data_IF_799505594110
#
_entry.id   IF_799505594110
#
_cell.length_a   1.000
_cell.length_b   1.000
_cell.length_c   1.000
_cell.angle_alpha   90.00
_cell.angle_beta   90.00
_cell.angle_gamma   90.00
#
_symmetry.space_group_name_H-M   'P 1'
#
loop_
_entity.id
_entity.type
_entity.pdbx_description
1 polymer ?
#
# COMPACT_ATOMS: atom_id res chain seq x y z
N UNK A 1 14.27 14.47 15.86
CA UNK A 1 13.84 15.56 15.85
C UNK A 1 12.36 15.36 14.26
N UNK A 2 11.40 15.00 14.30
CA UNK A 2 10.30 14.99 13.48
C UNK A 2 10.62 16.61 12.18
N UNK A 3 11.12 16.40 11.02
CA UNK A 3 11.44 17.18 9.87
C UNK A 3 10.13 18.06 9.86
N UNK A 4 10.21 19.74 10.07
CA UNK A 4 8.93 20.06 10.58
C UNK A 4 7.98 20.52 8.99
N UNK A 5 6.70 20.21 9.83
CA UNK A 5 5.72 20.33 9.34
C UNK A 5 5.31 22.15 9.02
N UNK A 6 5.75 22.85 8.09
CA UNK A 6 5.09 24.11 7.54
C UNK A 6 3.95 24.13 7.21
N UNK A 7 3.42 25.73 8.34
CA UNK A 7 1.86 26.08 7.76
C UNK A 7 2.54 27.68 7.60
N UNK A 8 1.70 27.92 6.96
CA UNK A 8 1.46 29.33 6.71
C UNK A 8 0.33 29.82 6.68
N UNK A 9 0.72 30.83 7.68
CA UNK A 9 -1.15 31.19 8.38
C UNK A 9 -1.04 32.73 7.66
N UNK A 10 -2.35 32.81 6.84
CA UNK A 10 -2.71 34.42 6.87
C UNK A 10 -3.94 34.57 7.49
N UNK A 11 -3.99 35.93 7.87
CA UNK A 11 -4.87 36.28 8.39
C UNK A 11 -4.26 38.34 8.88
N UNK A 12 -5.59 38.67 8.64
CA UNK A 12 -5.21 40.06 8.40
C UNK A 12 -5.01 40.80 10.37
N UNK A 13 -6.09 39.89 10.85
CA UNK A 13 -6.11 40.34 12.41
C UNK A 13 -5.02 39.53 13.23
N UNK A 14 -4.29 40.58 13.94
CA UNK A 14 -2.95 40.42 14.41
C UNK A 14 -3.14 39.51 15.97
N UNK A 15 -4.04 39.71 16.43
CA UNK A 15 -4.26 38.39 17.34
C UNK A 15 -4.87 37.21 17.21
N UNK A 16 -5.75 37.33 16.19
CA UNK A 16 -6.26 35.90 15.90
C UNK A 16 -5.38 35.31 15.06
N UNK A 17 -4.41 35.75 14.63
CA UNK A 17 -2.76 34.91 13.63
C UNK A 17 -1.85 34.12 14.99
N UNK A 18 -2.42 35.20 15.49
CA UNK A 18 -0.59 34.33 17.03
C UNK A 18 -1.71 33.34 17.50
N UNK A 19 -3.04 33.58 17.55
CA UNK A 19 -3.73 32.61 18.90
C UNK A 19 -3.60 31.31 17.43
N UNK A 20 -4.07 31.33 16.58
CA UNK A 20 -3.44 30.65 15.44
C UNK A 20 -2.03 29.68 15.13
N UNK A 21 -1.29 30.83 15.32
CA UNK A 21 0.10 30.20 15.36
C UNK A 21 0.32 29.39 16.39
N UNK A 22 0.15 30.35 17.73
CA UNK A 22 0.62 29.11 19.32
C UNK A 22 -0.18 28.05 18.83
N UNK A 23 -1.59 27.86 18.54
CA UNK A 23 -2.10 26.50 18.75
C UNK A 23 -1.76 25.29 17.77
N UNK A 24 -1.17 26.12 16.47
CA UNK A 24 -0.53 24.96 15.55
C UNK A 24 0.72 24.74 15.53
N UNK A 25 1.72 25.44 16.89
CA UNK A 25 2.95 25.06 16.82
C UNK A 25 2.79 24.25 18.41
N UNK A 26 2.11 24.46 19.38
CA UNK A 26 1.30 23.07 20.46
C UNK A 26 1.83 21.90 19.92
N UNK A 27 0.83 21.80 18.36
CA UNK A 27 0.60 20.18 17.57
C UNK A 27 1.65 20.40 16.77
N UNK A 28 3.24 20.79 17.08
CA UNK A 28 4.30 20.35 16.55
C UNK A 28 4.21 20.74 15.00
N UNK A 29 3.95 21.91 14.86
CA UNK A 29 3.92 22.90 13.09
C UNK A 29 4.56 23.92 13.51
N UNK A 30 5.76 23.97 12.46
CA UNK A 30 6.46 25.14 12.15
C UNK A 30 5.67 26.31 11.66
N UNK A 31 4.93 27.42 12.23
CA UNK A 31 4.18 28.58 11.83
C UNK A 31 4.80 29.64 10.56
N UNK A 32 4.50 29.70 9.85
CA UNK A 32 5.24 31.52 8.79
C UNK A 32 3.92 32.25 9.50
N UNK A 33 3.75 34.11 9.28
CA UNK A 33 2.62 34.16 9.64
C UNK A 33 2.66 35.73 8.37
N UNK A 34 1.18 35.42 7.63
CA UNK A 34 1.54 36.96 6.52
C UNK A 34 -0.11 37.35 6.84
N UNK A 35 -0.08 39.15 7.24
CA UNK A 35 -1.32 40.00 7.16
C UNK A 35 -1.83 39.89 6.11
N UNK A 36 -1.64 39.74 5.33
CA UNK A 36 -2.72 39.67 3.89
C UNK A 36 -1.88 38.26 2.73
N UNK A 37 -2.60 38.60 1.59
CA UNK A 37 -2.47 37.56 0.63
C UNK A 37 -0.97 37.69 -0.36
N UNK A 38 -0.40 38.88 -0.20
CA UNK A 38 0.45 39.47 -1.37
C UNK A 38 1.84 39.29 -0.27
N UNK A 39 1.69 39.53 0.95
CA UNK A 39 2.60 38.84 2.22
C UNK A 39 2.64 36.93 2.21
N UNK A 40 1.23 36.90 1.76
CA UNK A 40 1.64 35.15 2.00
C UNK A 40 2.45 34.41 0.97
N UNK A 41 2.33 35.71 -0.18
CA UNK A 41 2.76 35.19 -1.44
C UNK A 41 4.47 35.63 -1.43
N UNK A 42 5.00 36.48 -0.80
CA UNK A 42 6.39 36.65 -0.39
C UNK A 42 7.01 35.78 0.16
N UNK A 43 6.18 35.12 1.41
CA UNK A 43 6.69 34.02 2.18
C UNK A 43 6.53 32.60 1.65
N UNK A 44 5.78 32.25 0.71
CA UNK A 44 6.19 30.99 -0.31
C UNK A 44 6.86 31.17 -1.39
N UNK A 45 7.30 32.24 -1.56
CA UNK A 45 8.95 32.32 -2.70
C UNK A 45 10.12 32.19 -1.54
N UNK A 46 10.23 32.34 -0.36
CA UNK A 46 11.20 32.69 0.42
C UNK A 46 11.61 31.54 1.28
N UNK A 47 10.66 30.38 1.33
CA UNK A 47 10.39 29.17 2.50
C UNK A 47 9.62 28.21 1.88
N UNK A 48 9.87 26.96 1.78
CA UNK A 48 9.01 25.88 1.55
C UNK A 48 7.66 25.45 2.62
N UNK A 49 6.30 25.26 2.29
CA UNK A 49 5.54 25.25 2.61
C UNK A 49 4.81 24.24 2.73
N UNK A 50 4.06 23.70 3.61
CA UNK A 50 3.59 21.92 3.45
C UNK A 50 1.89 22.66 3.52
N UNK A 51 1.15 23.48 3.81
CA UNK A 51 -0.18 23.69 3.71
C UNK A 51 -0.17 25.08 4.00
N UNK A 52 -1.14 25.89 3.69
CA UNK A 52 -1.71 27.12 3.72
C UNK A 52 -3.11 27.27 4.79
N UNK A 53 -3.09 27.81 5.45
CA UNK A 53 -4.24 28.41 6.24
C UNK A 53 -4.49 29.95 6.21
N UNK A 54 -6.24 30.12 5.18
CA UNK A 54 -5.86 31.91 5.08
C UNK A 54 -7.04 32.05 4.86
N UNK A 55 -7.66 33.20 5.85
CA UNK A 55 -9.11 34.14 6.17
C UNK A 55 -9.54 34.62 4.36
N UNK A 56 -10.98 34.46 4.40
CA UNK A 56 -11.27 34.76 3.22
C UNK A 56 -11.43 36.40 2.89
N UNK A 57 -11.20 37.04 4.05
CA UNK A 57 -11.28 38.44 4.08
C UNK A 57 -9.98 39.11 4.71
N UNK A 58 -8.99 39.75 3.74
CA UNK A 58 -8.15 40.37 4.44
C UNK A 58 -7.88 41.37 3.27
N UNK A 59 -6.88 42.53 3.29
CA UNK A 59 -6.72 43.69 2.86
C UNK A 59 -5.51 43.27 1.56
N UNK A 60 -5.59 43.63 0.47
CA UNK A 60 -4.73 44.19 -0.81
C UNK A 60 -5.10 43.06 -1.39
N UNK A 61 -5.03 41.82 -1.19
CA UNK A 61 -5.52 40.30 -1.36
C UNK A 61 -5.95 39.22 -0.73
N UNK A 62 -7.19 39.09 -0.78
CA UNK A 62 -8.40 38.52 -0.49
C UNK A 62 -7.94 36.83 -0.39
N UNK A 63 -8.36 36.06 0.74
CA UNK A 63 -7.84 34.44 0.48
C UNK A 63 -8.59 33.70 -0.64
N UNK A 64 -9.30 34.43 -1.52
CA UNK A 64 -9.90 33.58 -2.70
C UNK A 64 -8.67 33.62 -3.76
N UNK A 65 -8.91 34.88 -3.85
CA UNK A 65 -7.27 35.58 -4.74
C UNK A 65 -6.18 34.90 -4.86
N UNK A 66 -5.55 34.68 -3.35
CA UNK A 66 -4.75 34.18 -3.17
C UNK A 66 -4.71 32.33 -3.68
N UNK A 67 -5.83 31.86 -2.98
CA UNK A 67 -6.07 30.49 -3.58
C UNK A 67 -6.14 30.01 -5.20
N UNK A 68 -6.08 31.25 -5.79
CA UNK A 68 -6.11 31.04 -7.36
C UNK A 68 -4.86 31.35 -7.82
N UNK A 69 -3.87 32.00 -6.80
CA UNK A 69 -2.74 32.14 -7.28
C UNK A 69 -1.86 31.16 -7.21
N UNK A 70 -1.96 30.49 -5.35
CA UNK A 70 -0.89 29.19 -5.50
C UNK A 70 -2.14 28.08 -6.46
N UNK A 71 -3.08 27.44 -6.55
CA UNK A 71 -3.38 26.58 -7.10
C UNK A 71 -2.39 26.83 -8.86
N UNK A 72 -2.28 28.34 -9.22
CA UNK A 72 -1.63 28.08 -10.70
C UNK A 72 -0.12 27.94 -10.42
N UNK A 73 0.63 28.20 -9.54
CA UNK A 73 1.73 28.22 -9.19
C UNK A 73 2.41 27.08 -8.42
N UNK A 74 1.57 26.55 -7.37
CA UNK A 74 1.74 25.70 -6.51
C UNK A 74 1.08 24.73 -6.24
N UNK A 75 0.16 23.91 -7.41
CA UNK A 75 -1.14 22.89 -7.38
C UNK A 75 -0.82 21.93 -6.05
N UNK A 76 0.18 21.76 -5.60
CA UNK A 76 0.33 20.90 -4.78
C UNK A 76 0.34 21.18 -3.23
N UNK A 77 0.33 22.58 -2.93
CA UNK A 77 -0.04 22.93 -1.81
C UNK A 77 -1.84 23.13 -1.37
N UNK A 78 -2.07 22.20 -0.36
CA UNK A 78 -2.89 22.87 0.28
C UNK A 78 -3.74 24.18 0.77
N UNK A 79 -4.69 24.60 0.34
CA UNK A 79 -4.94 25.77 0.85
C UNK A 79 -6.32 25.81 1.99
N UNK A 80 -6.67 25.84 2.99
CA UNK A 80 -7.92 25.69 4.42
C UNK A 80 -8.42 27.13 3.81
N UNK A 81 -9.50 27.60 4.00
CA UNK A 81 -10.14 28.64 4.08
C UNK A 81 -10.72 28.89 6.01
N UNK A 82 -10.94 29.92 6.32
CA UNK A 82 -11.05 30.68 7.31
C UNK A 82 -12.28 31.24 6.91
N UNK A 83 -13.68 30.84 7.74
CA UNK A 83 -15.01 31.80 6.85
C UNK A 83 -15.90 32.54 8.33
N UNK A 84 -16.00 33.54 8.05
CA UNK A 84 -17.26 34.28 8.99
C UNK A 84 -18.72 33.13 8.92
N UNK A 85 -18.80 33.04 10.55
CA UNK A 85 -20.24 32.36 10.55
C UNK A 85 -21.70 33.19 9.96
N UNK A 86 -22.14 32.64 9.30
CA UNK A 86 -23.47 32.01 8.31
C UNK A 86 -22.80 32.73 7.03
N UNK A 87 -21.89 32.26 6.37
CA UNK A 87 -21.92 32.25 5.21
C UNK A 87 -20.96 30.95 4.30
N UNK A 88 -22.64 29.94 4.42
CA UNK A 88 -22.22 28.80 3.62
C UNK A 88 -21.83 29.10 2.26
N UNK A 89 -22.35 30.33 1.36
CA UNK A 89 -22.23 30.20 0.32
C UNK A 89 -20.71 30.60 -0.37
N UNK A 90 -20.11 31.22 0.99
CA UNK A 90 -18.61 31.42 0.53
C UNK A 90 -17.56 29.97 1.01
N UNK A 91 -18.15 29.44 1.35
CA UNK A 91 -17.46 28.19 1.91
C UNK A 91 -17.58 27.29 1.02
N UNK A 92 -19.16 26.92 -0.02
CA UNK A 92 -19.12 26.45 -0.82
C UNK A 92 -18.21 26.80 -2.19
N UNK A 93 -18.30 28.37 -2.27
CA UNK A 93 -17.41 28.87 -3.87
C UNK A 93 -15.87 28.69 -3.34
N UNK A 94 -15.22 29.01 -1.91
CA UNK A 94 -14.02 28.45 -1.63
C UNK A 94 -13.76 26.62 -2.30
N UNK A 95 -14.42 26.13 -2.23
CA UNK A 95 -14.54 24.65 -1.79
C UNK A 95 -14.25 24.18 -3.90
N UNK A 96 -15.59 24.86 -4.67
CA UNK A 96 -15.45 25.29 -6.11
C UNK A 96 -14.39 25.72 -6.61
N UNK A 97 -13.25 26.35 -6.07
CA UNK A 97 -12.47 27.12 -6.76
C UNK A 97 -11.13 26.61 -5.80
N UNK A 98 -11.46 25.26 -5.87
CA UNK A 98 -10.68 23.95 -5.29
C UNK A 98 -9.80 24.69 -3.92
N UNK A 99 -10.18 24.82 -2.78
CA UNK A 99 -9.63 25.19 -1.48
C UNK A 99 -10.01 23.33 -0.87
N UNK A 100 -8.88 22.72 -0.55
CA UNK A 100 -8.46 21.65 0.18
C UNK A 100 -9.60 21.32 1.48
N UNK A 101 -10.22 22.68 1.73
CA UNK A 101 -11.74 22.43 2.86
C UNK A 101 -11.28 23.76 3.84
N UNK A 102 -12.48 23.93 4.43
CA UNK A 102 -12.47 25.36 5.01
C UNK A 102 -13.23 24.89 6.62
N UNK A 103 -12.91 26.02 7.44
CA UNK A 103 -13.44 25.86 8.79
C UNK A 103 -14.20 27.07 8.94
N UNK A 104 -15.35 27.32 10.06
CA UNK A 104 -15.90 28.21 10.14
C UNK A 104 -15.58 29.07 11.74
N UNK A 105 -15.52 30.53 11.53
CA UNK A 105 -15.22 31.30 12.89
C UNK A 105 -16.81 31.06 13.75
N UNK A 106 -16.51 31.14 15.13
CA UNK A 106 -15.71 30.33 16.05
C UNK A 106 -15.27 29.05 15.49
N UNK A 107 -14.01 28.24 15.25
CA UNK A 107 -13.86 27.63 15.36
C UNK A 107 -13.20 26.43 16.56
N UNK A 108 -13.71 25.07 16.82
CA UNK A 108 -12.69 24.41 17.41
C UNK A 108 -11.32 23.85 17.36
N UNK A 109 -10.47 24.24 18.25
CA UNK A 109 -8.92 23.98 18.77
C UNK A 109 -8.52 21.94 17.63
N UNK A 110 -9.40 21.24 17.95
CA UNK A 110 -9.10 20.48 17.83
C UNK A 110 -9.71 19.96 15.82
N UNK A 111 -11.34 20.27 15.51
CA UNK A 111 -10.80 20.81 14.02
C UNK A 111 -10.22 21.25 13.19
N UNK A 112 -9.18 22.47 13.66
CA UNK A 112 -8.49 22.99 12.90
C UNK A 112 -7.29 22.15 13.08
N UNK A 113 -6.67 21.13 14.11
CA UNK A 113 -5.66 20.11 14.36
C UNK A 113 -6.04 19.42 13.10
N UNK A 114 -7.41 18.86 12.94
CA UNK A 114 -7.59 17.26 12.37
C UNK A 114 -7.79 17.84 10.77
N UNK A 115 -8.06 19.06 10.30
CA UNK A 115 -8.02 19.76 9.20
C UNK A 115 -6.72 20.04 8.49
N UNK A 116 -5.74 20.28 9.35
CA UNK A 116 -4.46 20.94 8.91
C UNK A 116 -3.75 19.65 9.15
N UNK A 117 -3.56 18.74 10.10
CA UNK A 117 -3.16 17.31 9.71
C UNK A 117 -3.35 16.34 8.19
N UNK A 118 -4.69 16.58 8.26
CA UNK A 118 -5.32 15.81 6.71
C UNK A 118 -4.33 16.22 5.42
N UNK A 119 -4.43 17.89 5.41
CA UNK A 119 -4.34 18.43 4.97
C UNK A 119 -2.32 18.45 4.31
N UNK A 120 -1.78 18.91 5.34
CA UNK A 120 -0.19 18.15 5.61
C UNK A 120 0.11 16.98 5.35
N UNK A 121 -0.44 16.02 5.58
CA UNK A 121 -0.52 14.43 5.26
C UNK A 121 -0.91 14.65 3.64
N UNK A 122 -1.69 14.23 2.98
CA UNK A 122 -2.45 14.33 1.57
C UNK A 122 -1.20 15.24 0.76
N UNK A 123 -0.77 16.41 1.10
CA UNK A 123 0.52 16.65 0.42
C UNK A 123 1.77 16.09 0.80
N UNK A 124 1.60 15.83 1.38
CA UNK A 124 3.51 14.59 1.96
C UNK A 124 2.96 13.31 1.20
N UNK A 125 1.69 12.44 1.26
CA UNK A 125 1.58 11.71 0.94
C UNK A 125 1.41 11.81 -0.78
N UNK A 126 1.43 12.63 -1.53
CA UNK A 126 1.36 13.37 -3.05
C UNK A 126 2.74 13.56 -3.21
N UNK A 127 3.13 14.47 -2.34
CA UNK A 127 4.98 14.66 -2.67
C UNK A 127 5.86 13.19 -2.45
N UNK A 128 5.46 12.58 -1.71
CA UNK A 128 6.32 11.10 -1.72
C UNK A 128 5.71 10.47 -2.87
N UNK A 129 4.84 10.19 -3.30
CA UNK A 129 4.48 9.73 -4.53
C UNK A 129 4.51 10.60 -5.68
N UNK A 130 5.20 11.50 -5.66
CA UNK A 130 5.67 12.42 -6.86
C UNK A 130 7.41 12.98 -6.58
N UNK A 131 7.26 12.30 -5.46
CA UNK A 131 8.94 12.30 -5.20
C UNK A 131 9.55 10.88 -4.37
N UNK A 132 8.52 9.88 -5.16
CA UNK A 132 9.63 8.96 -5.10
C UNK A 132 10.47 9.07 -6.20
N UNK A 133 11.66 9.26 -5.98
CA UNK A 133 12.82 9.39 -6.94
C UNK A 133 12.79 7.93 -7.53
N UNK A 134 12.70 7.91 -8.84
CA UNK A 134 12.94 6.60 -9.40
C UNK A 134 14.79 6.34 -8.66
N UNK A 135 15.36 6.89 -8.07
CA UNK A 135 16.96 6.55 -7.65
C UNK A 135 16.77 6.46 -6.68
N UNK A 136 16.28 6.67 -4.89
CA UNK A 136 16.67 6.52 -3.73
C UNK A 136 16.30 4.61 -3.19
N UNK A 137 15.10 4.12 -3.63
CA UNK A 137 15.66 2.59 -3.49
C UNK A 137 16.57 2.20 -3.94
N UNK A 138 17.55 1.55 -3.24
CA UNK A 138 18.38 0.65 -3.86
C UNK A 138 17.93 -0.29 -4.96
N UNK A 139 17.85 0.11 -6.17
CA UNK A 139 17.08 -0.89 -7.14
C UNK A 139 16.94 -1.98 -6.82
N UNK A 140 15.38 -1.95 -7.34
CA UNK A 140 14.94 -3.13 -7.14
C UNK A 140 15.35 -3.84 -8.19
N UNK A 141 16.43 -4.77 -8.14
CA UNK A 141 16.83 -5.99 -8.83
C UNK A 141 16.37 -7.12 -8.54
N UNK A 142 15.80 -7.45 -9.63
CA UNK A 142 15.34 -9.08 -9.55
C UNK A 142 16.23 -9.96 -8.99
N UNK A 143 16.41 -9.74 -7.83
CA UNK A 143 17.75 -10.50 -7.10
C UNK A 143 17.36 -12.15 -6.89
N UNK A 144 18.34 -12.64 -7.12
CA UNK A 144 17.92 -14.51 -7.35
C UNK A 144 18.73 -14.90 -8.31
N UNK A 145 19.41 -16.20 -8.21
CA UNK A 145 20.29 -16.84 -9.08
C UNK A 145 19.43 -18.68 -9.64
N UNK A 146 18.22 -18.27 -9.23
CA UNK A 146 17.59 -19.40 -9.92
C UNK A 146 17.28 -19.36 -11.25
N UNK A 147 16.98 -20.77 -11.89
CA UNK A 147 17.11 -20.88 -13.33
C UNK A 147 15.79 -20.12 -13.90
N UNK A 148 14.53 -20.77 -13.26
CA UNK A 148 13.08 -19.87 -13.06
C UNK A 148 13.32 -18.20 -13.66
N UNK A 149 14.36 -17.98 -12.30
CA UNK A 149 13.84 -16.56 -12.19
C UNK A 149 14.91 -15.56 -13.45
N UNK A 150 16.44 -16.56 -13.64
CA UNK A 150 17.06 -16.51 -15.32
C UNK A 150 16.42 -16.33 -16.51
N UNK A 151 15.43 -17.29 -16.33
CA UNK A 151 14.63 -17.01 -17.74
C UNK A 151 13.47 -16.06 -17.74
N UNK A 152 13.00 -15.61 -16.38
CA UNK A 152 12.21 -14.26 -16.32
C UNK A 152 13.25 -13.26 -16.71
N UNK A 153 14.03 -13.13 -16.35
CA UNK A 153 15.12 -12.36 -16.85
C UNK A 153 15.64 -11.51 -18.05
N UNK A 154 16.08 -12.93 -18.69
CA UNK A 154 15.88 -12.98 -20.27
C UNK A 154 14.46 -12.43 -21.15
N UNK A 155 13.94 -12.72 -20.91
CA UNK A 155 12.51 -11.98 -20.90
C UNK A 155 12.13 -11.19 -20.65
N UNK A 156 12.60 -10.39 -19.90
CA UNK A 156 12.65 -8.83 -19.66
C UNK A 156 13.28 -8.09 -20.13
N UNK A 157 14.25 -8.89 -20.66
CA UNK A 157 15.48 -7.86 -21.44
C UNK A 157 15.40 -7.85 -22.66
N UNK A 158 14.67 -8.79 -22.93
CA UNK A 158 14.11 -9.02 -25.04
C UNK A 158 12.79 -8.13 -24.94
N UNK A 159 12.00 -8.20 -24.25
CA UNK A 159 10.70 -7.50 -24.25
C UNK A 159 10.87 -5.98 -23.95
N UNK A 160 11.59 -5.51 -23.09
CA UNK A 160 11.47 -3.95 -22.38
C UNK A 160 12.12 -3.34 -23.38
N UNK A 161 12.95 -3.26 -24.68
CA UNK A 161 13.09 -2.41 -26.00
C UNK A 161 11.64 -2.40 -26.62
N UNK A 162 10.70 -3.10 -26.46
CA UNK A 162 9.24 -3.08 -27.56
C UNK A 162 8.12 -2.03 -26.48
N UNK A 163 7.55 -2.06 -27.39
CA UNK A 163 6.04 -1.05 -26.77
C UNK A 163 5.19 -2.39 -26.66
N UNK A 164 5.59 -3.55 -26.51
CA UNK A 164 4.57 -5.27 -26.15
C UNK A 164 3.69 -4.70 -25.16
N UNK A 165 2.75 -4.84 -24.73
CA UNK A 165 1.91 -5.42 -23.26
C UNK A 165 2.57 -6.32 -22.57
N UNK A 166 2.82 -6.24 -21.68
CA UNK A 166 3.36 -7.47 -20.51
C UNK A 166 2.12 -7.91 -19.46
N UNK A 167 2.11 -9.11 -19.48
CA UNK A 167 1.03 -9.42 -18.57
C UNK A 167 2.19 -10.30 -17.57
N UNK A 168 2.26 -9.98 -16.15
CA UNK A 168 2.73 -10.65 -15.28
C UNK A 168 2.07 -11.94 -14.65
N UNK A 169 2.24 -12.90 -14.29
CA UNK A 169 0.86 -13.57 -13.44
C UNK A 169 1.84 -14.08 -11.90
N UNK A 170 1.67 -14.49 -11.20
CA UNK A 170 1.90 -14.71 -9.86
C UNK A 170 1.29 -14.73 -8.65
N UNK A 171 1.75 -15.51 -7.43
CA UNK A 171 1.32 -15.28 -6.57
C UNK A 171 1.40 -13.86 -5.66
N UNK A 172 0.34 -13.58 -4.86
CA UNK A 172 0.51 -12.48 -3.88
C UNK A 172 2.12 -12.09 -3.13
N UNK A 173 3.30 -11.06 -3.71
CA UNK A 173 4.25 -11.21 -2.75
C UNK A 173 5.62 -11.62 -3.47
N UNK A 174 5.41 -12.22 -4.76
CA UNK A 174 6.47 -12.63 -5.59
C UNK A 174 7.32 -11.86 -6.41
N UNK A 175 6.65 -10.28 -6.19
CA UNK A 175 7.84 -9.37 -6.90
C UNK A 175 7.34 -9.02 -8.03
N UNK A 176 6.27 -9.12 -8.65
CA UNK A 176 5.37 -8.69 -9.98
C UNK A 176 5.68 -7.13 -10.13
N UNK A 177 5.93 -6.51 -9.21
CA UNK A 177 5.77 -4.53 -9.34
C UNK A 177 7.54 -4.35 -9.06
N UNK A 178 8.39 -5.26 -8.83
CA UNK A 178 9.81 -5.30 -9.28
C UNK A 178 9.59 -5.78 -11.04
N UNK A 179 9.60 -6.95 -11.26
CA UNK A 179 9.79 -7.14 -12.67
C UNK A 179 9.07 -5.71 -13.88
N UNK A 180 7.66 -5.23 -13.03
CA UNK A 180 7.53 -4.45 -14.13
C UNK A 180 8.19 -2.83 -14.07
N UNK A 181 8.98 -2.86 -12.46
CA UNK A 181 9.85 -1.63 -13.12
C UNK A 181 10.90 -1.51 -13.78
N UNK A 182 11.74 -2.83 -13.40
CA UNK A 182 12.40 -3.61 -14.59
C UNK A 182 12.15 -3.62 -15.96
N UNK A 183 11.74 -3.66 -16.55
CA UNK A 183 11.05 -4.05 -17.57
C UNK A 183 10.59 -1.81 -17.91
N UNK A 184 10.12 -1.57 -17.41
CA UNK A 184 10.31 0.08 -17.67
C UNK A 184 11.63 0.37 -17.52
N UNK A 185 12.72 0.53 -17.04
CA UNK A 185 13.81 0.96 -16.88
C UNK A 185 14.91 0.60 -17.96
N UNK A 186 14.47 -0.60 -18.47
CA UNK A 186 15.07 -0.96 -19.51
C UNK A 186 14.40 -0.46 -20.92
N UNK A 187 13.16 0.15 -21.32
CA UNK A 187 12.82 -0.11 -21.74
C UNK A 187 12.98 1.77 -22.53
N UNK A 188 13.02 1.89 -23.71
CA UNK A 188 12.56 3.22 -24.43
C UNK A 188 11.80 4.33 -23.89
N UNK A 189 10.95 4.23 -23.12
CA UNK A 189 10.28 5.21 -22.02
C UNK A 189 10.57 5.32 -20.97
N UNK A 190 11.70 4.98 -20.62
CA UNK A 190 12.81 4.92 -19.35
C UNK A 190 12.48 6.33 -18.76
N UNK A 191 12.74 6.82 -19.23
CA UNK A 191 12.97 8.44 -18.83
C UNK A 191 11.40 9.45 -18.68
N UNK A 192 10.24 8.55 -18.78
CA UNK A 192 8.92 8.69 -19.01
C UNK A 192 8.26 8.42 -17.61
N UNK A 193 6.91 8.82 -17.70
CA UNK A 193 6.32 8.36 -15.86
C UNK A 193 6.11 6.72 -15.57
N UNK A 194 6.38 6.33 -14.85
CA UNK A 194 6.09 5.12 -14.06
C UNK A 194 4.78 5.24 -13.19
N UNK A 195 3.70 4.87 -13.47
CA UNK A 195 2.40 5.34 -13.03
C UNK A 195 2.08 3.98 -12.45
N UNK A 196 2.00 4.05 -11.60
CA UNK A 196 1.15 2.45 -10.88
C UNK A 196 -0.10 2.80 -10.45
N UNK A 197 -1.38 2.33 -10.66
CA UNK A 197 -2.79 1.21 -10.31
C UNK A 197 -3.12 0.16 -9.72
N UNK A 198 -3.08 0.25 -8.20
CA UNK A 198 -3.43 -0.90 -8.00
C UNK A 198 -5.35 -1.17 -8.11
N UNK A 199 -5.49 -2.04 -9.06
CA UNK A 199 -7.18 -2.53 -8.96
C UNK A 199 -8.02 -2.67 -7.89
N UNK A 200 -7.16 -3.43 -7.16
CA UNK A 200 -8.32 -3.98 -5.84
C UNK A 200 -7.85 -3.16 -4.93
N UNK A 201 -7.56 -2.10 -4.64
CA UNK A 201 -7.44 -1.23 -4.17
C UNK A 201 -8.38 0.14 -3.79
N UNK A 202 -9.10 0.37 -4.91
CA UNK A 202 -9.69 1.56 -5.49
C UNK A 202 -10.95 1.28 -5.48
N UNK A 203 -12.36 0.78 -4.49
CA UNK A 203 -13.26 0.82 -4.86
C UNK A 203 -14.24 1.20 -6.63
N UNK A 204 -15.17 0.22 -6.69
CA UNK A 204 -15.55 -0.44 -8.21
C UNK A 204 -16.05 1.15 -8.95
N UNK A 205 -16.79 1.86 -8.05
CA UNK A 205 -17.41 3.34 -8.63
C UNK A 205 -16.49 3.92 -9.16
N UNK A 206 -14.90 3.89 -8.47
CA UNK A 206 -14.31 5.15 -8.25
C UNK A 206 -13.03 4.50 -9.94
N UNK A 207 -12.57 2.99 -9.91
CA UNK A 207 -11.98 2.77 -10.85
C UNK A 207 -11.58 3.36 -12.23
N UNK A 208 -12.61 3.30 -13.03
CA UNK A 208 -13.04 4.00 -13.93
C UNK A 208 -12.88 5.85 -13.76
N UNK A 209 -13.44 6.65 -13.09
CA UNK A 209 -12.60 7.75 -12.64
C UNK A 209 -11.11 8.19 -12.42
N UNK A 210 -10.74 7.23 -11.74
CA UNK A 210 -8.98 7.12 -11.83
C UNK A 210 -8.17 6.87 -12.71
N UNK A 211 -8.60 6.08 -13.47
CA UNK A 211 -8.20 5.43 -14.59
C UNK A 211 -8.09 6.76 -16.20
N UNK A 212 -9.51 7.12 -15.88
CA UNK A 212 -9.33 7.94 -17.34
C UNK A 212 -10.06 9.64 -16.90
N UNK A 213 -9.71 9.89 -15.88
CA UNK A 213 -10.18 10.87 -15.43
C UNK A 213 -11.53 11.26 -15.03
N UNK A 214 -12.01 12.86 -14.82
CA UNK A 214 -13.17 12.92 -15.52
C UNK A 214 -13.65 14.60 -15.59
N UNK A 215 -14.86 15.18 -16.44
CA UNK A 215 -14.94 16.38 -16.02
C UNK A 215 -15.84 16.88 -15.20
N UNK A 216 -15.88 18.68 -15.32
CA UNK A 216 -17.05 18.99 -14.13
C UNK A 216 -17.93 18.55 -14.28
N UNK A 217 -18.55 17.71 -13.16
CA UNK A 217 -19.97 17.76 -13.26
C UNK A 217 -20.22 16.38 -13.34
N UNK A 218 -19.52 15.10 -13.51
CA UNK A 218 -19.49 13.94 -13.81
C UNK A 218 -20.09 12.81 -13.01
N UNK A 219 -20.27 13.75 -12.05
CA UNK A 219 -20.88 12.99 -10.67
C UNK A 219 -21.38 13.68 -9.19
N UNK A 220 -22.06 13.50 -8.48
CA UNK A 220 -22.08 14.17 -6.99
C UNK A 220 -20.80 14.35 -6.60
N UNK A 221 -20.02 15.29 -6.37
CA UNK A 221 -18.57 15.61 -5.84
C UNK A 221 -17.99 16.00 -6.86
N UNK A 222 -17.80 16.19 -8.42
CA UNK A 222 -17.08 16.49 -9.50
C UNK A 222 -16.97 17.69 -9.26
N UNK A 223 -16.43 18.52 -8.76
CA UNK A 223 -16.54 20.18 -8.80
C UNK A 223 -15.33 21.08 -9.85
N UNK A 224 -14.47 20.08 -10.52
CA UNK A 224 -13.57 20.69 -11.47
C UNK A 224 -12.88 19.16 -12.22
N UNK A 225 -12.14 19.14 -13.34
CA UNK A 225 -11.67 18.43 -14.11
C UNK A 225 -10.48 17.63 -13.34
N UNK A 226 -10.63 16.76 -13.23
CA UNK A 226 -9.26 15.50 -12.77
C UNK A 226 -8.51 14.79 -13.72
N UNK A 227 -7.78 14.83 -14.22
CA UNK A 227 -6.96 13.89 -15.44
C UNK A 227 -6.57 12.47 -14.61
N UNK A 228 -6.94 11.60 -15.18
CA UNK A 228 -6.72 10.49 -15.03
C UNK A 228 -5.29 9.21 -15.21
N UNK A 229 -5.21 8.51 -14.75
CA UNK A 229 -4.11 7.69 -14.43
C UNK A 229 -3.30 7.50 -15.79
N UNK A 230 -4.35 7.05 -16.96
CA UNK A 230 -3.68 7.04 -18.39
C UNK A 230 -2.66 8.51 -19.17
N UNK A 231 -3.54 9.33 -18.10
CA UNK A 231 -3.13 10.81 -19.22
C UNK A 231 -1.81 11.23 -18.49
N UNK A 232 -1.39 10.77 -17.01
CA UNK A 232 -0.24 10.83 -15.91
C UNK A 232 0.89 9.87 -16.56
N UNK A 233 -0.02 8.66 -17.29
CA UNK A 233 1.42 7.64 -17.83
C UNK A 233 1.71 8.33 -19.31
N UNK A 234 1.00 8.93 -19.97
CA UNK A 234 1.86 9.51 -20.90
C UNK A 234 3.25 9.86 -21.50
N UNK A 235 3.49 9.42 -22.57
CA UNK A 235 5.33 9.14 -22.69
C UNK A 235 6.02 7.91 -21.93
N UNK A 236 5.22 7.41 -21.16
CA UNK A 236 5.81 6.73 -19.62
C UNK A 236 5.27 4.66 -19.93
N UNK A 237 4.93 4.61 -18.61
CA UNK A 237 4.52 3.27 -18.84
C UNK A 237 3.50 3.04 -17.57
N UNK A 238 1.90 2.95 -17.73
CA UNK A 238 0.95 2.47 -17.04
C UNK A 238 1.31 0.95 -16.04
N UNK A 239 1.53 0.81 -15.10
CA UNK A 239 1.07 -0.43 -14.71
C UNK A 239 -0.24 -0.54 -13.68
N UNK A 240 -0.78 -1.62 -13.97
CA UNK A 240 -2.23 -2.12 -13.61
C UNK A 240 -2.09 -3.08 -12.75
N UNK A 241 -1.42 -3.06 -11.42
CA UNK A 241 -2.01 -4.33 -10.62
C UNK A 241 -2.98 -4.93 -10.33
N UNK A 242 -2.83 -6.62 -9.88
CA UNK A 242 -4.28 -6.90 -9.45
C UNK A 242 -5.81 -6.54 -10.83
N UNK A 243 -4.90 -6.82 -12.24
CA UNK A 243 -5.96 -6.54 -13.02
C UNK A 243 -7.31 -7.38 -13.28
N UNK A 244 -7.00 -8.30 -12.62
CA UNK A 244 -8.11 -9.51 -12.40
C UNK A 244 -9.38 -8.87 -11.57
N UNK A 245 -9.05 -8.26 -10.81
CA UNK A 245 -9.92 -7.28 -9.88
C UNK A 245 -10.66 -6.33 -10.69
N UNK A 246 -10.41 -6.27 -12.08
CA UNK A 246 -11.58 -4.87 -12.79
C UNK A 246 -13.14 -4.97 -12.37
N UNK A 247 -13.32 -4.01 -12.44
CA UNK A 247 -14.70 -4.65 -12.46
C UNK A 247 -15.36 -4.60 -14.18
N UNK A 248 -16.10 -5.62 -14.27
CA UNK A 248 -16.57 -5.49 -15.92
C UNK A 248 -17.06 -4.83 -16.58
N UNK A 249 -17.66 -3.74 -15.70
CA UNK A 249 -18.02 -2.32 -16.56
C UNK A 249 -16.88 -1.21 -17.36
N UNK A 250 -15.93 -1.59 -16.26
CA UNK A 250 -14.52 -0.98 -17.15
C UNK A 250 -13.76 -1.46 -17.56
N UNK A 251 -13.86 -2.66 -18.24
CA UNK A 251 -13.01 -3.33 -19.16
C UNK A 251 -13.63 -2.70 -21.11
N UNK A 252 -14.30 -2.61 -21.25
CA UNK A 252 -14.43 -2.07 -22.68
C UNK A 252 -14.18 -0.71 -22.49
N UNK A 253 -13.63 0.02 -21.48
CA UNK A 253 -13.09 1.37 -21.83
C UNK A 253 -11.70 1.11 -21.63
N UNK A 254 -10.77 0.36 -21.05
CA UNK A 254 -9.73 -0.31 -20.56
C UNK A 254 -9.19 -0.81 -22.32
N UNK A 255 -10.32 -1.91 -22.99
CA UNK A 255 -9.66 -2.52 -23.89
C UNK A 255 -9.67 -1.24 -25.21
N UNK A 256 -10.25 -0.46 -25.12
CA UNK A 256 -10.01 0.68 -26.20
C UNK A 256 -9.22 1.56 -26.16
N UNK A 257 -8.87 2.46 -24.64
CA UNK A 257 -7.69 2.61 -24.71
C UNK A 257 -6.40 1.95 -24.51
N UNK A 258 -6.24 0.55 -24.83
CA UNK A 258 -4.87 -0.11 -25.06
C UNK A 258 -4.86 -0.24 -26.63
N UNK A 259 -6.17 -0.50 -27.32
CA UNK A 259 -6.13 -0.64 -29.05
C UNK A 259 -6.29 0.91 -29.80
N UNK A 260 -6.61 1.84 -29.00
CA UNK A 260 -6.75 2.92 -29.89
C UNK A 260 -5.55 4.07 -29.53
N UNK A 261 -5.40 3.78 -28.14
CA UNK A 261 -4.46 5.16 -27.48
C UNK A 261 -5.56 6.18 -27.06
N UNK A 262 -6.76 6.22 -27.40
CA UNK A 262 -7.99 7.17 -27.04
C UNK A 262 -8.91 6.65 -26.01
N UNK A 263 -9.27 7.87 -25.12
CA UNK A 263 -10.32 7.38 -24.18
C UNK A 263 -11.30 8.37 -24.20
N UNK A 264 -12.30 8.61 -23.70
CA UNK A 264 -13.17 9.92 -23.06
C UNK A 264 -13.27 9.99 -21.52
N UNK A 265 -13.22 10.99 -20.94
CA UNK A 265 -13.33 11.32 -19.39
C UNK A 265 -14.27 11.07 -19.12
N UNK A 266 -14.53 10.66 -17.67
CA UNK A 266 -15.95 10.04 -17.66
C UNK A 266 -16.74 11.72 -17.55
N UNK A 267 -18.20 11.49 -17.65
CA UNK A 267 -19.08 12.67 -18.21
C UNK A 267 -18.43 13.73 -19.41
N UNK A 268 -17.60 13.71 -19.79
CA UNK A 268 -16.81 14.23 -21.12
C UNK A 268 -17.21 13.69 -23.19
N UNK A 269 -16.90 14.00 -23.40
CA UNK A 269 -17.27 14.24 -25.26
C UNK A 269 -15.78 14.26 -25.85
N UNK A 270 -14.77 14.79 -25.03
CA UNK A 270 -13.29 15.32 -25.51
C UNK A 270 -12.55 14.06 -25.77
N UNK A 271 -12.12 14.08 -26.91
CA UNK A 271 -10.72 12.81 -27.14
C UNK A 271 -9.83 12.81 -26.66
N UNK A 272 -9.31 12.39 -25.33
CA UNK A 272 -7.73 11.99 -24.96
C UNK A 272 -6.82 11.20 -25.95
N UNK A 273 -5.61 11.64 -26.47
CA UNK A 273 -5.43 10.68 -27.20
C UNK A 273 -3.42 10.74 -26.22
N UNK A 274 -2.82 9.24 -25.66
CA UNK A 274 -2.40 9.04 -24.61
C UNK A 274 -1.22 8.14 -25.89
N UNK A 275 0.03 8.18 -25.49
CA UNK A 275 0.78 7.29 -25.85
C UNK A 275 1.67 6.52 -24.86
N UNK A 276 0.69 5.57 -24.23
CA UNK A 276 1.06 4.63 -23.07
C UNK A 276 2.02 3.41 -23.11
N UNK A 277 3.13 2.54 -22.66
CA UNK A 277 3.25 1.67 -22.37
C UNK A 277 2.65 0.62 -21.25
N UNK A 278 1.76 -0.78 -21.96
CA UNK A 278 0.90 -1.30 -20.59
C UNK A 278 1.71 -2.42 -20.06
N UNK A 279 1.71 -2.23 -18.87
CA UNK A 279 1.95 -3.85 -17.97
C UNK A 279 1.11 -3.97 -17.13
N UNK A 280 0.66 -5.18 -16.97
CA UNK A 280 -0.50 -5.65 -16.45
C UNK A 280 0.00 -6.59 -15.19
N UNK A 281 -0.41 -6.82 -14.12
CA UNK A 281 -0.27 -7.91 -13.05
C UNK A 281 -1.33 -8.60 -12.43
N UNK A 282 -1.44 -9.78 -11.90
CA UNK A 282 -2.04 -10.67 -11.31
C UNK A 282 -2.06 -11.76 -10.74
N UNK A 283 -2.95 -12.32 -9.92
CA UNK A 283 -2.80 -13.12 -8.77
C UNK A 283 -3.16 -14.24 -9.27
N UNK A 284 -4.32 -13.86 -9.95
CA UNK A 284 -6.07 -14.88 -10.85
C UNK A 284 -5.48 -15.48 -11.85
N UNK A 285 -6.21 -16.44 -11.91
CA UNK A 285 -6.02 -17.02 -13.51
C UNK A 285 -6.74 -16.53 -14.59
N UNK A 286 -6.61 -15.02 -15.31
CA UNK A 286 -7.37 -14.96 -15.92
C UNK A 286 -8.22 -15.81 -16.72
N UNK A 287 -7.56 -16.92 -17.58
CA UNK A 287 -8.63 -17.74 -18.22
C UNK A 287 -9.96 -18.26 -17.71
N UNK A 288 -9.50 -18.48 -16.04
CA UNK A 288 -10.85 -19.31 -15.26
C UNK A 288 -12.01 -18.00 -15.38
N UNK A 289 -11.25 -16.51 -14.86
CA UNK A 289 -12.17 -15.58 -14.73
C UNK A 289 -12.95 -15.25 -16.12
N UNK A 290 -12.47 -15.16 -17.24
CA UNK A 290 -12.96 -14.90 -18.58
C UNK A 290 -13.86 -16.20 -18.65
N UNK A 291 -13.82 -17.59 -18.56
CA UNK A 291 -14.97 -18.85 -18.56
C UNK A 291 -15.91 -19.20 -17.22
N UNK A 292 -15.41 -18.00 -16.26
CA UNK A 292 -16.94 -17.28 -15.52
C UNK A 292 -17.49 -16.43 -15.69
N UNK A 293 -17.30 -15.87 -16.45
CA UNK A 293 -17.85 -14.20 -17.01
C UNK A 293 -17.87 -13.39 -16.45
N UNK A 294 -16.54 -13.50 -15.62
CA UNK A 294 -16.03 -12.02 -14.59
C UNK A 294 -14.85 -11.31 -15.58
N UNK A 295 -14.22 -12.25 -16.62
CA UNK A 295 -13.37 -11.13 -17.15
C UNK A 295 -14.06 -11.46 -18.63
N UNK A 296 -13.85 -10.02 -19.87
CA UNK A 296 -13.82 -10.33 -21.17
C UNK A 296 -12.77 -11.19 -21.91
N UNK A 297 -13.27 -11.47 -22.52
CA UNK A 297 -12.34 -12.67 -23.32
C UNK A 297 -11.20 -11.60 -24.20
N UNK A 298 -12.06 -10.73 -25.11
CA UNK A 298 -11.19 -9.68 -25.81
C UNK A 298 -10.13 -9.00 -25.23
N UNK A 299 -10.47 -8.37 -24.01
CA UNK A 299 -9.15 -7.93 -23.30
C UNK A 299 -8.15 -8.70 -22.95
N UNK A 300 -8.57 -10.14 -22.21
CA UNK A 300 -7.73 -11.00 -21.77
C UNK A 300 -6.68 -10.97 -22.85
N UNK A 301 -7.34 -11.56 -24.77
CA UNK A 301 -5.96 -11.69 -25.88
C UNK A 301 -5.65 -10.15 -25.86
N UNK A 302 -6.05 -9.31 -25.21
CA UNK A 302 -5.31 -7.76 -25.29
C UNK A 302 -3.84 -7.62 -24.81
N UNK A 303 -4.84 -8.34 -22.95
CA UNK A 303 -3.03 -8.14 -22.07
C UNK A 303 -2.37 -9.27 -22.34
N UNK A 304 -2.62 -10.49 -22.80
CA UNK A 304 -1.80 -11.69 -22.98
C UNK A 304 -1.25 -11.69 -24.32
N UNK A 305 -0.39 -10.70 -24.23
CA UNK A 305 0.91 -10.41 -25.66
C UNK A 305 2.24 -10.90 -24.81
N UNK A 306 2.62 -10.87 -24.03
CA UNK A 306 4.00 -11.31 -23.66
C UNK A 306 3.55 -11.76 -22.00
N UNK A 307 3.06 -13.05 -21.87
CA UNK A 307 3.02 -13.30 -20.35
C UNK A 307 4.70 -13.75 -19.80
N UNK A 308 4.35 -13.30 -18.47
CA UNK A 308 6.03 -13.61 -17.66
C UNK A 308 5.32 -14.14 -16.33
N UNK A 309 5.37 -15.67 -16.47
CA UNK A 309 5.07 -16.38 -14.72
C UNK A 309 6.13 -15.94 -13.68
N UNK A 310 5.92 -15.64 -12.52
CA UNK A 310 6.78 -15.99 -11.62
C UNK A 310 6.22 -16.72 -10.80
N UNK A 311 7.53 -17.56 -10.55
CA UNK A 311 7.68 -18.60 -9.52
C UNK A 311 7.30 -17.84 -8.11
N UNK A 312 6.70 -19.00 -7.60
CA UNK A 312 6.94 -18.90 -6.06
C UNK A 312 7.89 -18.65 -5.26
N UNK A 313 8.11 -18.53 -3.83
CA UNK A 313 9.45 -18.42 -3.11
C UNK A 313 9.62 -20.24 -3.09
N UNK A 314 8.66 -20.91 -2.50
CA UNK A 314 9.21 -22.26 -2.57
C UNK A 314 9.72 -22.98 -3.77
N UNK A 315 9.56 -22.66 -4.71
CA UNK A 315 9.81 -23.16 -6.12
C UNK A 315 11.72 -22.73 -5.96
N UNK A 316 11.64 -21.49 -5.57
CA UNK A 316 13.18 -21.03 -5.89
C UNK A 316 13.71 -20.47 -4.76
N UNK A 317 13.54 -21.33 -3.64
CA UNK A 317 14.38 -21.74 -2.42
C UNK A 317 16.09 -21.25 -1.86
N UNK A 318 16.65 -21.30 -3.19
CA UNK A 318 18.10 -21.08 -3.48
C UNK A 318 18.43 -19.77 -3.41
N UNK A 319 17.33 -18.99 -3.60
CA UNK A 319 17.19 -17.31 -3.82
C UNK A 319 16.93 -17.16 -2.28
N UNK A 320 16.48 -17.62 -1.27
CA UNK A 320 16.26 -17.31 0.02
C UNK A 320 17.09 -16.45 0.42
N UNK A 321 18.42 -17.19 0.51
CA UNK A 321 19.75 -16.55 1.36
C UNK A 321 20.06 -15.41 0.79
N UNK A 322 20.27 -14.81 -0.24
CA UNK A 322 20.42 -13.75 -0.68
C UNK A 322 19.35 -12.99 -0.06
N UNK A 323 18.41 -13.01 -0.66
CA UNK A 323 16.85 -11.96 -0.41
C UNK A 323 16.84 -11.71 1.44
N UNK A 324 17.14 -13.02 2.03
CA UNK A 324 17.34 -12.44 3.49
C UNK A 324 18.34 -12.18 3.73
N UNK A 325 19.73 -11.98 3.54
CA UNK A 325 20.90 -11.01 3.90
C UNK A 325 20.13 -9.36 3.33
N UNK A 326 19.45 -9.50 1.90
CA UNK A 326 19.33 -7.96 1.31
C UNK A 326 18.75 -7.26 2.26
N UNK A 327 17.62 -8.28 2.99
CA UNK A 327 16.28 -7.61 3.95
C UNK A 327 17.18 -7.36 5.52
N UNK A 328 17.94 -8.41 5.74
CA UNK A 328 18.99 -7.99 6.72
C UNK A 328 19.60 -6.84 7.39
N UNK A 329 20.97 -6.57 6.05
CA UNK A 329 21.35 -5.22 5.34
C UNK A 329 20.13 -3.85 5.48
N UNK A 330 19.24 -3.90 5.06
CA UNK A 330 18.28 -2.90 4.73
C UNK A 330 17.74 -2.10 6.27
N UNK A 331 16.95 -3.46 6.68
CA UNK A 331 16.55 -3.23 7.86
C UNK A 331 17.39 -2.92 9.23
N UNK A 332 18.49 -3.29 9.39
CA UNK A 332 19.53 -3.28 10.07
C UNK A 332 19.84 -2.03 10.33
N UNK A 333 20.16 -1.55 8.82
CA UNK A 333 20.52 0.14 9.02
C UNK A 333 19.59 0.91 9.12
N UNK A 334 18.00 0.62 8.53
CA UNK A 334 16.76 1.68 8.86
C UNK A 334 16.08 1.44 10.43
N UNK A 335 16.91 0.60 11.09
CA UNK A 335 15.95 0.27 12.23
C UNK A 335 17.46 0.94 13.39
N UNK A 336 18.56 0.94 12.88
CA UNK A 336 19.62 0.92 13.77
C UNK A 336 20.00 0.22 14.54
N UNK A 337 20.01 -1.16 13.82
CA UNK A 337 20.31 -2.23 15.04
C UNK A 337 21.75 -2.71 14.32
N UNK A 338 22.47 -3.41 15.64
CA UNK A 338 23.98 -3.97 14.97
C UNK A 338 23.77 -5.19 14.50
N UNK A 339 22.79 -5.75 14.00
CA UNK A 339 22.93 -7.01 13.49
C UNK A 339 23.30 -6.84 11.82
N UNK A 340 24.42 -8.07 11.74
CA UNK A 340 25.16 -7.94 10.85
C UNK A 340 24.98 -9.83 9.95
N UNK A 341 24.59 -10.66 10.76
CA UNK A 341 24.74 -11.86 9.99
C UNK A 341 23.29 -12.41 10.34
N UNK A 342 23.33 -14.12 10.20
CA UNK A 342 22.06 -14.80 10.43
C UNK A 342 22.72 -16.28 10.40
N UNK A 343 22.20 -16.64 11.67
CA UNK A 343 23.22 -17.89 11.74
C UNK A 343 22.48 -18.97 11.00
N UNK A 344 23.23 -20.32 10.67
CA UNK A 344 23.25 -21.25 10.07
C UNK A 344 22.30 -22.00 10.21
N UNK A 345 21.39 -22.04 11.43
CA UNK A 345 20.40 -22.51 11.60
C UNK A 345 19.17 -21.72 11.45
N UNK A 346 19.32 -20.67 11.43
CA UNK A 346 18.35 -19.60 10.92
C UNK A 346 18.00 -19.82 9.25
N UNK A 347 19.09 -19.96 9.43
CA UNK A 347 19.20 -19.94 7.69
C UNK A 347 18.37 -20.93 6.88
N UNK A 348 18.58 -22.38 8.16
CA UNK A 348 18.29 -23.78 7.01
C UNK A 348 16.73 -23.44 7.61
N UNK A 349 16.17 -22.82 8.72
CA UNK A 349 14.52 -22.97 9.02
C UNK A 349 13.86 -21.84 8.20
N UNK A 350 14.28 -20.50 7.58
CA UNK A 350 14.18 -19.74 6.51
C UNK A 350 13.68 -20.49 5.26
N UNK A 351 14.87 -21.55 4.69
CA UNK A 351 15.14 -22.41 3.45
C UNK A 351 13.59 -23.14 3.65
N UNK A 352 13.22 -23.85 4.81
CA UNK A 352 12.93 -24.94 4.74
C UNK A 352 10.69 -24.35 4.94
N UNK A 353 11.14 -23.60 5.16
CA UNK A 353 9.72 -22.78 5.24
C UNK A 353 9.04 -22.15 3.71
N UNK A 354 7.53 -23.11 3.98
CA UNK A 354 6.82 -22.99 2.29
C UNK A 354 6.46 -21.51 1.37
N UNK A 355 6.90 -20.70 2.67
CA UNK A 355 6.20 -18.81 2.11
C UNK A 355 4.88 -18.80 1.59
N UNK A 356 4.25 -18.68 1.72
CA UNK A 356 2.40 -18.82 1.69
C UNK A 356 2.49 -17.26 1.05
N UNK A 357 2.62 -16.62 1.85
CA UNK A 357 2.89 -14.78 1.23
C UNK A 357 4.26 -14.72 0.76
N UNK A 358 5.43 -15.42 0.25
CA UNK A 358 6.33 -15.29 -0.63
C UNK A 358 7.36 -14.05 -0.53
N UNK A 359 7.77 -13.94 -0.88
CA UNK A 359 8.83 -12.28 -0.51
C UNK A 359 8.00 -11.15 0.29
N UNK A 360 6.85 -11.07 0.48
CA UNK A 360 6.09 -10.55 1.18
C UNK A 360 6.54 -10.77 2.72
N UNK A 361 6.29 -12.04 2.67
CA UNK A 361 6.49 -12.64 3.97
C UNK A 361 7.84 -12.77 4.60
N UNK A 362 8.53 -13.07 3.61
CA UNK A 362 10.10 -13.40 4.23
C UNK A 362 10.55 -11.73 4.15
N UNK A 363 9.87 -10.92 3.57
CA UNK A 363 10.52 -9.29 4.37
C UNK A 363 10.33 -9.19 5.66
N UNK A 364 9.18 -9.22 5.77
CA UNK A 364 8.32 -9.19 7.21
C UNK A 364 8.52 -10.04 8.43
N UNK A 365 9.16 -10.96 8.19
CA UNK A 365 9.78 -12.25 9.17
C UNK A 365 10.87 -11.58 9.21
N UNK A 366 12.08 -11.03 8.48
CA UNK A 366 13.00 -10.52 8.61
C UNK A 366 13.37 -8.95 9.47
N UNK A 367 12.17 -8.31 9.41
CA UNK A 367 11.84 -7.02 9.95
C UNK A 367 11.84 -7.59 11.13
N UNK A 368 10.95 -8.28 11.53
CA UNK A 368 10.53 -8.53 12.98
C UNK A 368 11.53 -9.39 13.45
N UNK A 369 12.54 -9.59 13.19
CA UNK A 369 13.48 -11.04 13.47
C UNK A 369 14.88 -9.67 13.75
N UNK A 370 15.36 -9.07 13.10
CA UNK A 370 16.26 -7.81 13.42
C UNK A 370 15.30 -7.04 14.35
N UNK A 371 14.16 -6.40 14.85
CA UNK A 371 13.53 -5.69 15.33
C UNK A 371 13.43 -6.36 17.12
N UNK A 372 13.50 -7.60 16.94
CA UNK A 372 13.36 -8.44 18.63
C UNK A 372 14.67 -8.84 18.96
N UNK A 373 15.42 -9.20 17.72
CA UNK A 373 17.22 -9.95 17.93
C UNK A 373 17.98 -8.67 19.16
N UNK A 374 18.68 -9.27 19.97
CA UNK A 374 19.80 -8.37 21.01
C UNK A 374 20.66 -8.47 20.77
N UNK A 375 21.29 -9.94 19.75
CA UNK A 375 22.52 -9.74 19.09
C UNK A 375 23.45 -9.25 18.02
N UNK A 376 23.86 -9.34 17.51
CA UNK A 376 24.81 -9.01 16.41
C UNK A 376 24.32 -10.16 15.27
N UNK A 377 23.92 -11.41 15.47
CA UNK A 377 23.56 -12.36 14.64
C UNK A 377 22.17 -12.88 14.76
N UNK A 378 21.38 -12.93 13.70
CA UNK A 378 19.54 -13.54 13.65
C UNK A 378 19.93 -14.96 13.93
N UNK A 379 19.51 -15.32 15.56
CA UNK A 379 19.54 -16.62 16.09
C UNK A 379 17.64 -17.58 15.66
N UNK A 380 17.41 -18.81 15.75
CA UNK A 380 16.57 -19.37 15.09
C UNK A 380 14.61 -18.75 15.95
N UNK A 381 15.61 -18.39 17.28
CA UNK A 381 14.96 -18.04 18.33
C UNK A 381 14.38 -16.36 18.04
N UNK A 382 14.93 -15.97 17.41
CA UNK A 382 14.40 -14.55 16.73
C UNK A 382 12.99 -14.51 15.64
N UNK A 383 13.44 -15.62 14.76
CA UNK A 383 12.21 -15.74 13.59
C UNK A 383 11.38 -16.05 14.34
N UNK A 384 9.85 -15.68 13.63
CA UNK A 384 8.65 -16.10 13.91
C UNK A 384 7.95 -17.60 14.46
N UNK A 385 7.37 -17.73 15.13
CA UNK A 385 7.43 -19.14 15.74
C UNK A 385 6.77 -20.06 14.52
N UNK A 386 6.22 -19.82 13.72
CA UNK A 386 5.47 -20.30 12.34
C UNK A 386 7.04 -20.90 11.49
N UNK A 387 7.71 -20.13 11.72
CA UNK A 387 9.19 -20.29 10.98
C UNK A 387 10.10 -21.52 11.82
N UNK A 388 9.91 -21.41 12.89
CA UNK A 388 10.85 -21.94 13.98
C UNK A 388 10.54 -23.60 13.66
N UNK A 389 9.11 -24.15 13.92
CA UNK A 389 8.72 -24.85 14.08
C UNK A 389 7.50 -25.04 12.81
N UNK A 390 8.23 -25.47 11.78
CA UNK A 390 7.74 -25.90 10.26
C UNK A 390 6.73 -26.63 10.58
N UNK A 391 5.18 -26.63 10.64
CA UNK A 391 4.18 -27.42 10.57
C UNK A 391 4.43 -27.70 9.42
N UNK A 392 5.03 -29.23 9.62
CA UNK A 392 5.06 -30.31 8.56
C UNK A 392 3.58 -30.50 7.99
N UNK A 393 3.32 -29.46 6.63
CA UNK A 393 1.51 -29.71 5.90
C UNK A 393 1.80 -31.35 5.70
N UNK A 394 0.62 -32.34 5.86
CA UNK A 394 0.25 -33.86 5.48
C UNK A 394 0.54 -33.51 4.18
N UNK A 395 1.80 -34.21 3.82
CA UNK A 395 2.31 -34.72 2.48
C UNK A 395 1.15 -35.78 2.38
N UNK A 396 0.14 -35.51 1.51
CA UNK A 396 -1.15 -36.81 1.51
C UNK A 396 -2.30 -36.66 0.81
N UNK A 397 -2.24 -36.34 -0.61
CA UNK A 397 -3.63 -36.42 -1.07
C UNK A 397 -4.96 -36.00 -0.14
N UNK A 398 -5.11 -34.75 -0.13
CA UNK A 398 -6.27 -34.57 0.89
C UNK A 398 -7.66 -34.75 0.08
N UNK A 399 -7.91 -35.77 -0.23
CA UNK A 399 -9.11 -36.12 0.21
C UNK A 399 -9.94 -34.83 1.09
N UNK A 400 -10.94 -34.16 0.17
CA UNK A 400 -11.69 -33.10 1.22
C UNK A 400 -12.33 -33.56 2.52
N UNK A 401 -11.64 -33.79 3.16
CA UNK A 401 -12.31 -33.97 4.50
C UNK A 401 -13.22 -32.93 4.86
N UNK A 402 -14.64 -33.37 5.27
CA UNK A 402 -15.21 -31.73 5.83
C UNK A 402 -15.39 -31.21 7.00
N UNK A 403 -15.31 -29.53 6.64
CA UNK A 403 -14.39 -28.52 7.80
C UNK A 403 -15.53 -28.94 8.98
N UNK A 404 -16.46 -29.89 9.38
CA UNK A 404 -16.90 -30.34 10.56
C UNK A 404 -15.69 -31.73 10.95
N UNK A 405 -15.28 -31.97 10.14
CA UNK A 405 -14.28 -33.40 10.80
C UNK A 405 -12.76 -32.54 10.87
N UNK A 406 -12.39 -31.40 10.28
CA UNK A 406 -10.98 -30.94 10.53
C UNK A 406 -11.26 -29.85 11.79
N UNK A 407 -12.49 -29.27 11.83
CA UNK A 407 -12.63 -28.95 13.12
C UNK A 407 -12.69 -29.69 14.23
N UNK A 408 -13.19 -30.86 14.43
CA UNK A 408 -12.98 -31.99 15.65
C UNK A 408 -11.40 -32.44 15.69
N UNK A 409 -11.05 -32.55 14.29
CA UNK A 409 -9.82 -33.47 14.99
C UNK A 409 -8.46 -32.04 15.36
N UNK A 410 -8.80 -30.82 14.78
CA UNK A 410 -7.98 -29.77 15.92
C UNK A 410 -8.27 -29.65 16.91
N UNK A 411 -10.20 -29.57 17.55
CA UNK A 411 -9.99 -29.59 18.56
C UNK A 411 -9.52 -30.68 19.58
N UNK A 412 -9.62 -31.57 19.38
CA UNK A 412 -9.06 -33.30 19.94
C UNK A 412 -7.55 -32.94 20.08
N UNK A 413 -7.02 -32.31 19.30
CA UNK A 413 -5.85 -32.21 19.44
C UNK A 413 -5.13 -31.16 20.65
N UNK A 414 -6.01 -29.72 20.74
CA UNK A 414 -5.57 -28.87 21.69
C UNK A 414 -6.52 -29.53 23.04
N UNK A 415 -7.48 -30.53 23.15
CA UNK A 415 -8.02 -30.94 24.02
C UNK A 415 -6.49 -31.58 24.95
N UNK A 416 -6.28 -32.33 23.87
CA UNK A 416 -5.46 -33.60 24.33
C UNK A 416 -3.84 -33.07 25.01
N UNK A 417 -3.14 -31.94 23.97
CA UNK A 417 -2.46 -31.17 24.29
C UNK A 417 -2.55 -30.51 25.92
N UNK A 418 -3.68 -30.33 26.15
CA UNK A 418 -4.11 -29.36 27.42
C UNK A 418 -3.92 -30.39 28.45
N UNK A 419 -4.52 -31.35 28.58
CA UNK A 419 -4.78 -32.85 29.64
C UNK A 419 -3.28 -33.16 29.92
N UNK A 420 -2.75 -33.32 28.64
CA UNK A 420 -1.11 -33.88 29.00
C UNK A 420 -0.02 -32.89 29.62
N UNK A 421 -0.95 -31.30 29.23
CA UNK A 421 -0.18 -30.74 30.06
C UNK A 421 0.02 -30.40 31.87
N UNK A 422 -1.59 -30.32 31.76
CA UNK A 422 -2.25 -30.23 32.91
C UNK A 422 -1.56 -31.70 34.21
N UNK A 423 -1.69 -33.05 33.22
CA UNK A 423 -0.77 -33.71 34.14
C UNK A 423 0.58 -33.88 34.61
N UNK A 424 1.12 -33.09 33.64
CA UNK A 424 2.57 -32.96 33.73
C UNK A 424 2.68 -32.17 35.22
N UNK A 425 2.10 -30.93 35.02
CA UNK A 425 2.30 -30.11 35.72
C UNK A 425 1.54 -31.08 37.67
N UNK A 426 1.09 -31.75 37.77
CA UNK A 426 0.10 -32.27 38.41
C UNK A 426 0.61 -33.61 38.91
N UNK A 427 1.69 -34.33 38.38
CA UNK A 427 3.02 -35.21 38.84
C UNK A 427 1.57 -36.52 38.65
N UNK A 428 0.71 -36.64 37.48
CA UNK A 428 0.04 -37.87 37.42
C UNK A 428 -1.54 -37.81 38.36
N UNK A 429 -1.44 -36.88 38.49
CA UNK A 429 -2.86 -36.39 40.10
C UNK A 429 -4.17 -35.78 39.19
N UNK A 430 -5.14 -36.62 38.32
CA UNK A 430 -5.91 -36.42 37.83
C UNK A 430 -6.93 -35.80 38.68
N UNK A 431 -7.00 -35.82 40.11
CA UNK A 431 -8.39 -34.91 40.26
C UNK A 431 -7.35 -33.43 40.73
N UNK A 432 -6.05 -33.20 40.54
CA UNK A 432 -5.85 -31.71 40.83
C UNK A 432 -5.75 -31.47 38.99
N UNK A 433 -5.10 -31.99 38.08
CA UNK A 433 -5.47 -31.97 37.43
C UNK A 433 -6.99 -31.22 36.08
N UNK A 434 -8.03 -31.71 36.54
CA UNK A 434 -9.29 -31.68 36.77
C UNK A 434 -9.82 -30.42 37.23
N UNK A 435 -8.98 -30.04 38.26
CA UNK A 435 -9.05 -28.82 38.67
C UNK A 435 -8.69 -27.38 38.02
N UNK A 436 -7.50 -27.90 37.95
CA UNK A 436 -6.44 -26.80 37.08
C UNK A 436 -7.24 -26.91 35.33
N UNK A 437 -7.74 -27.38 34.63
CA UNK A 437 -8.57 -27.56 33.60
C UNK A 437 -10.47 -26.79 33.91
N UNK A 438 -10.98 -26.55 34.95
CA UNK A 438 -12.17 -26.26 35.22
C UNK A 438 -12.90 -27.42 34.95
N UNK A 439 -12.37 -28.66 34.82
CA UNK A 439 -13.56 -30.26 34.86
C UNK A 439 -13.89 -30.85 36.15
N UNK A 440 -14.87 -31.19 36.12
CA UNK A 440 -14.82 -32.51 37.42
C UNK A 440 -13.98 -33.65 36.78
N UNK A 441 -13.72 -34.23 37.70
CA UNK A 441 -12.82 -35.61 37.90
C UNK A 441 -13.25 -36.46 37.06
N UNK A 442 -15.06 -36.79 36.91
CA UNK A 442 -15.22 -37.40 36.03
C UNK A 442 -15.09 -36.99 34.41
N UNK A 443 -15.56 -35.64 34.10
CA UNK A 443 -15.36 -35.24 32.93
C UNK A 443 -14.10 -35.50 32.24
N UNK A 444 -12.97 -35.65 33.27
CA UNK A 444 -11.23 -35.44 32.48
C UNK A 444 -11.16 -36.92 32.32
N UNK A 445 -11.81 -37.91 33.21
CA UNK A 445 -11.56 -39.10 32.85
C UNK A 445 -12.44 -40.14 31.73
N UNK A 446 -13.70 -39.40 31.23
CA UNK A 446 -14.12 -38.98 29.98
C UNK A 446 -13.47 -38.78 28.92
N UNK A 447 -12.94 -37.53 28.71
CA UNK A 447 -11.90 -37.14 27.90
C UNK A 447 -10.70 -37.89 27.84
N UNK A 448 -9.37 -38.30 28.53
CA UNK A 448 -8.90 -39.10 28.83
C UNK A 448 -9.13 -40.64 28.18
N UNK A 449 -10.18 -41.31 28.57
CA UNK A 449 -10.84 -42.09 27.76
C UNK A 449 -11.31 -42.38 26.05
N UNK A 450 -11.47 -40.81 25.64
CA UNK A 450 -11.97 -40.38 24.16
C UNK A 450 -10.88 -39.75 23.69
N UNK A 451 -9.71 -39.55 24.41
CA UNK A 451 -8.90 -39.04 23.53
C UNK A 451 -7.60 -40.28 23.80
N UNK A 452 -7.72 -41.37 24.44
CA UNK A 452 -6.73 -42.59 24.44
C UNK A 452 -5.73 -42.37 25.24
N UNK A 453 -5.47 -41.24 26.43
CA UNK A 453 -4.63 -40.83 26.89
C UNK A 453 -4.21 -42.05 28.41
N UNK A 454 -3.33 -42.83 27.71
CA UNK A 454 -3.39 -43.77 29.18
C UNK A 454 -2.32 -43.26 30.72
N UNK A 455 -2.40 -43.56 31.65
CA UNK A 455 -1.54 -43.74 32.75
C UNK A 455 0.20 -43.96 32.54
N UNK A 456 0.87 -43.09 31.99
CA UNK A 456 1.96 -43.47 32.92
C UNK A 456 2.39 -43.10 34.20
#
# INVERSE_FOLDING_TARGET
LKAGRTVLIAEDEANMRRVLSALLARDGFRTLEAADGEAALESLAREPVDAILTDLRMPKMNGLELLEVVRRRHPDIPVVMLTAHGTVGSAVEALKRGAFDYLTKPFDPDEIRQVMDKAVSTRRLAAREARLPADEDPEPLLLGESERLREVRHVVERVAPTPATVLIAGESGTGKEIVARSLHRASAVRNGPFVKVNCAAIPDGLLESELFGYEKGAFTGATARKPGRFELADGGTLFLDEIGEMPLAAQPKLLRAIQEGRFYRVGGTETVSVSVRLVAATNKDLRAEVNAGRFREDLFYRLHVVPIELPPLRERSEDIPTLARLFLERFAAKLQRPVTGIDPAAMDALRAHPWPGNIRELENAIERAVLLCDGATLLPRDLPAEIQHPVRAPSGSAEATPLRERIRAATQRIERDAILEALRLTDGNVTRAAKELGLSRRGLQLKMKELEIDRD
#
